data_IF_713296412578
#
_entry.id   IF_713296412578
#
_cell.length_a   1.000
_cell.length_b   1.000
_cell.length_c   1.000
_cell.angle_alpha   90.00
_cell.angle_beta   90.00
_cell.angle_gamma   90.00
#
_symmetry.space_group_name_H-M   'P 1'
#
loop_
_entity.id
_entity.type
_entity.pdbx_description
1 polymer ?
#
# COMPACT_ATOMS: atom_id res chain seq x y z
N UNK A 1 -31.79 26.02 0.24
CA UNK A 1 -30.24 25.69 0.99
C UNK A 1 -29.89 24.01 0.04
N UNK A 2 -28.87 24.23 -0.88
CA UNK A 2 -28.94 22.71 -1.27
C UNK A 2 -27.36 22.39 -1.13
N UNK A 3 -27.76 21.38 0.09
CA UNK A 3 -26.43 20.64 0.93
C UNK A 3 -25.13 20.19 -0.34
N UNK A 4 -24.25 20.60 -0.67
CA UNK A 4 -23.26 20.24 -1.77
C UNK A 4 -22.97 18.90 -0.75
N UNK A 5 -22.84 17.92 -1.49
CA UNK A 5 -22.47 16.33 -1.35
C UNK A 5 -20.76 16.21 -1.65
N UNK A 6 -19.83 15.87 -0.16
CA UNK A 6 -18.40 16.45 -0.41
C UNK A 6 -18.08 15.44 -1.08
N UNK A 7 -17.38 15.56 -2.43
CA UNK A 7 -16.52 15.45 -3.40
C UNK A 7 -15.86 15.22 -2.92
N UNK A 8 -15.34 13.67 -2.56
CA UNK A 8 -14.15 13.43 -2.06
C UNK A 8 -13.82 12.36 -2.24
N UNK A 9 -13.88 11.60 -3.62
CA UNK A 9 -13.64 9.87 -4.10
C UNK A 9 -13.22 10.24 -5.93
N UNK A 10 -12.50 11.43 -6.19
CA UNK A 10 -11.35 11.49 -7.03
C UNK A 10 -10.55 11.34 -7.55
N UNK A 11 -9.37 10.50 -6.82
CA UNK A 11 -8.22 10.52 -6.74
C UNK A 11 -7.64 9.37 -6.02
N UNK A 12 -8.59 8.66 -6.14
CA UNK A 12 -8.13 7.17 -6.31
C UNK A 12 -8.72 6.27 -7.34
N UNK A 13 -7.64 5.38 -8.11
CA UNK A 13 -7.39 4.39 -9.27
C UNK A 13 -8.05 3.41 -9.21
N UNK A 14 -9.02 2.89 -9.60
CA UNK A 14 -9.34 1.22 -9.38
C UNK A 14 -8.63 0.45 -10.21
N UNK A 15 -8.34 -0.85 -9.72
CA UNK A 15 -7.55 -1.85 -10.49
C UNK A 15 -8.33 -2.97 -10.17
N UNK A 16 -8.13 -3.87 -11.04
CA UNK A 16 -8.75 -5.08 -10.81
C UNK A 16 -7.65 -5.98 -10.74
N UNK A 17 -7.26 -7.04 -9.72
CA UNK A 17 -6.14 -7.77 -9.17
C UNK A 17 -6.90 -9.43 -9.55
N UNK A 18 -5.92 -9.80 -10.18
CA UNK A 18 -5.85 -11.31 -9.72
C UNK A 18 -4.95 -11.96 -9.47
N UNK A 19 -5.02 -12.31 -8.41
CA UNK A 19 -3.78 -13.37 -7.48
C UNK A 19 -4.59 -15.15 -7.43
N UNK A 20 -3.61 -15.69 -7.44
CA UNK A 20 -4.11 -17.38 -6.96
C UNK A 20 -4.87 -16.96 -5.81
N UNK A 21 -5.92 -18.63 -5.47
CA UNK A 21 -6.70 -18.38 -4.01
C UNK A 21 -5.69 -18.33 -2.63
N UNK A 22 -4.12 -18.92 -3.09
CA UNK A 22 -3.28 -19.68 -1.70
C UNK A 22 -2.90 -17.95 -1.59
N UNK A 23 -2.73 -16.94 -2.23
CA UNK A 23 -2.32 -15.41 -1.86
C UNK A 23 -3.42 -14.98 -1.46
N UNK A 24 -4.29 -14.80 -1.66
CA UNK A 24 -5.65 -14.03 -0.95
C UNK A 24 -5.84 -14.70 0.64
N UNK A 25 -5.77 -16.01 0.51
CA UNK A 25 -5.50 -16.57 1.95
C UNK A 25 -4.75 -16.52 2.61
N UNK A 26 -3.59 -15.88 2.37
CA UNK A 26 -2.14 -15.64 2.91
C UNK A 26 -2.58 -14.10 3.41
N UNK A 27 -3.12 -13.17 2.44
CA UNK A 27 -3.50 -11.91 2.64
C UNK A 27 -4.41 -11.96 3.97
N UNK A 28 -5.49 -12.86 3.67
CA UNK A 28 -6.72 -12.98 4.87
C UNK A 28 -5.90 -13.61 6.35
N UNK A 29 -5.47 -14.26 6.43
CA UNK A 29 -4.41 -14.89 7.63
C UNK A 29 -4.01 -13.84 8.60
N UNK A 30 -2.67 -12.94 7.38
CA UNK A 30 -1.77 -11.84 8.15
C UNK A 30 -2.73 -10.62 8.45
N UNK A 31 -3.88 -10.33 7.90
CA UNK A 31 -5.26 -8.60 8.04
C UNK A 31 -5.41 -9.52 9.33
N UNK A 32 -5.80 -10.48 9.81
CA UNK A 32 -6.38 -11.23 11.37
C UNK A 32 -5.57 -10.99 11.89
N UNK A 33 -4.32 -11.37 11.70
CA UNK A 33 -3.03 -11.06 13.21
C UNK A 33 -3.12 -9.66 13.28
N UNK A 34 -4.12 -8.79 12.50
CA UNK A 34 -3.60 -7.19 13.41
C UNK A 34 -5.48 -7.02 14.10
N UNK A 35 -5.01 -6.06 15.20
CA UNK A 35 -5.85 -5.47 15.89
C UNK A 35 -6.74 -4.27 14.93
N UNK A 36 -8.13 -4.38 15.03
CA UNK A 36 -8.70 -3.97 14.14
C UNK A 36 -9.47 -4.43 12.82
N UNK A 37 -10.62 -4.04 12.65
CA UNK A 37 -11.04 -4.61 11.41
C UNK A 37 -10.51 -4.02 9.72
N UNK A 38 -9.37 -4.51 9.24
CA UNK A 38 -8.74 -3.51 8.42
C UNK A 38 -9.23 -4.16 6.56
N UNK A 39 -10.29 -5.05 6.60
CA UNK A 39 -10.42 -4.71 5.27
C UNK A 39 -9.11 -5.38 3.89
N UNK A 40 -9.46 -6.01 3.13
CA UNK A 40 -8.02 -6.61 2.10
C UNK A 40 -7.71 -5.29 1.91
N UNK A 41 -8.28 -3.85 0.93
CA UNK A 41 -8.15 -3.37 0.41
C UNK A 41 -7.29 -2.45 1.19
N UNK A 42 -7.95 -2.06 2.41
CA UNK A 42 -6.61 -1.29 2.98
C UNK A 42 -5.14 -1.72 3.66
N UNK A 43 -5.42 -3.44 3.66
CA UNK A 43 -4.14 -4.15 3.96
C UNK A 43 -3.51 -4.06 2.98
N UNK A 44 -3.81 -4.01 1.40
CA UNK A 44 -3.35 -4.25 0.23
C UNK A 44 -2.51 -3.01 0.04
N UNK A 45 -3.04 -1.61 0.20
CA UNK A 45 -2.98 -0.54 -0.33
C UNK A 45 -1.58 0.20 0.29
N UNK A 46 -1.55 -0.36 2.14
CA UNK A 46 -0.82 -0.12 3.16
C UNK A 46 0.66 -0.98 2.69
N UNK A 47 0.72 -2.37 2.59
CA UNK A 47 1.15 -3.23 2.32
C UNK A 47 2.06 -2.63 0.95
N UNK A 48 1.64 -2.02 -0.18
CA UNK A 48 2.40 -1.71 -1.34
C UNK A 48 2.94 -0.21 -0.84
N UNK A 49 2.29 0.39 -0.17
CA UNK A 49 2.89 2.10 0.47
C UNK A 49 4.19 1.51 1.27
N UNK A 50 3.89 0.31 2.26
CA UNK A 50 5.05 0.41 2.79
C UNK A 50 6.14 -0.46 2.09
N UNK A 51 5.89 -1.26 0.99
CA UNK A 51 6.91 -1.67 -0.06
C UNK A 51 7.65 -0.66 -0.79
N UNK A 52 6.75 0.46 -1.20
CA UNK A 52 7.96 1.22 -2.03
C UNK A 52 8.71 2.21 -1.00
N UNK A 53 8.63 2.52 0.47
CA UNK A 53 8.52 3.20 1.35
C UNK A 53 9.94 3.14 1.12
N UNK A 54 9.93 1.34 1.98
CA UNK A 54 11.33 1.12 1.93
C UNK A 54 12.36 0.65 0.83
N UNK A 55 11.82 0.73 -0.12
CA UNK A 55 12.58 0.58 -1.79
C UNK A 55 12.91 2.24 -2.30
N UNK A 56 12.31 3.08 -1.57
CA UNK A 56 12.80 4.19 -1.82
C UNK A 56 14.02 4.57 -0.82
N UNK A 57 13.58 4.69 0.42
CA UNK A 57 14.67 4.19 1.27
C UNK A 57 16.01 3.72 1.19
N UNK A 58 15.93 2.80 0.84
CA UNK A 58 17.05 1.56 0.38
C UNK A 58 18.02 2.20 -1.04
N UNK A 59 17.10 2.65 -1.84
CA UNK A 59 18.03 3.44 -3.46
C UNK A 59 18.47 4.61 -2.44
N UNK A 60 18.12 5.92 -2.03
CA UNK A 60 18.71 6.88 -0.95
C UNK A 60 20.09 6.32 -0.73
N UNK A 61 20.05 5.58 0.06
CA UNK A 61 21.37 4.93 0.96
C UNK A 61 22.47 4.41 -0.06
N UNK A 62 22.11 3.25 -0.63
CA UNK A 62 22.74 3.12 -1.90
C UNK A 62 23.04 4.37 -2.71
N UNK A 63 22.42 5.35 -3.08
CA UNK A 63 23.02 6.51 -4.00
C UNK A 63 24.25 7.21 -3.13
N UNK A 64 23.63 7.64 -1.77
CA UNK A 64 24.95 8.36 -1.05
C UNK A 64 25.96 7.81 -0.82
N UNK A 65 26.34 6.42 -0.61
CA UNK A 65 27.50 5.39 -0.78
C UNK A 65 27.94 5.59 -1.89
N UNK A 66 27.66 5.76 -3.23
CA UNK A 66 28.70 6.14 -4.54
C UNK A 66 29.07 7.31 -4.51
N UNK A 67 28.41 8.62 -4.11
CA UNK A 67 29.18 9.68 -3.99
C UNK A 67 29.82 10.06 -3.21
N UNK A 68 29.91 9.42 -2.11
CA UNK A 68 31.15 9.23 -0.71
C UNK A 68 32.20 8.82 -1.40
N UNK A 69 32.43 7.99 -2.42
CA UNK A 69 33.68 7.07 -2.84
C UNK A 69 34.00 7.34 -4.01
N UNK A 70 33.70 8.72 -4.54
CA UNK A 70 34.13 9.40 -5.72
C UNK A 70 35.09 10.21 -5.59
#
# INVERSE_FOLDING_TARGET
MTISKPATVRDLDRINLRLSADTFAAIDSRRADRPGNVSRNSWITEAIAEKLAREASANDLREESRVSHG
#
